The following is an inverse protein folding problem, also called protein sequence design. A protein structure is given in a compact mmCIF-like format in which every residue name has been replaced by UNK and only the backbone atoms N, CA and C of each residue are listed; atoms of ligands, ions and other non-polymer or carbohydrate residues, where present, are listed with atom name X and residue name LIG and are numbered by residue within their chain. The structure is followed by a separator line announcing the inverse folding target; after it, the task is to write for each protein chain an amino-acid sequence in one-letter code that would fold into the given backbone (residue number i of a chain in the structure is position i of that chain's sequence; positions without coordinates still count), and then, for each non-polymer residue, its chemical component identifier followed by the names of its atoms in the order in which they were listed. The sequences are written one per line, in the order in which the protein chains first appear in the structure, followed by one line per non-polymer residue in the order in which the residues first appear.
data_IF_304363695053
#
_entry.id   IF_304363695053
#
_cell.length_a   1.000
_cell.length_b   1.000
_cell.length_c   1.000
_cell.angle_alpha   90.00
_cell.angle_beta   90.00
_cell.angle_gamma   90.00
#
_symmetry.space_group_name_H-M   'P 1'
#
loop_
_entity.id
_entity.type
_entity.pdbx_description
1 polymer ?
#
# COMPACT_ATOMS: atom_id res chain seq x y z
N UNK A 1 1.63 6.39 -7.09
CA UNK A 1 1.01 6.35 -5.99
C UNK A 1 -0.66 4.88 -6.42
N UNK A 2 -1.56 5.46 -6.56
CA UNK A 2 -2.31 4.36 -6.77
C UNK A 2 -2.41 3.06 -7.58
N UNK A 3 -1.86 3.63 -8.63
CA UNK A 3 -1.34 2.29 -9.79
C UNK A 3 -0.48 1.61 -9.16
N UNK A 4 0.47 1.28 -8.87
CA UNK A 4 1.47 0.83 -7.87
C UNK A 4 0.92 -0.04 -6.86
N UNK A 5 0.23 0.36 -5.59
CA UNK A 5 -0.35 0.31 -4.64
C UNK A 5 -1.35 -1.34 -5.14
N UNK A 6 -2.40 -0.81 -5.93
CA UNK A 6 -3.22 -1.34 -6.76
C UNK A 6 -2.61 -3.30 -7.38
N UNK A 7 -1.55 -3.12 -7.80
CA UNK A 7 -1.34 -3.67 -8.96
C UNK A 7 -0.25 -5.23 -7.13
N UNK A 8 0.40 -4.02 -6.22
CA UNK A 8 0.65 -4.90 -5.21
C UNK A 8 0.08 -5.71 -4.84
N UNK A 9 -1.20 -5.02 -4.30
CA UNK A 9 -2.00 -5.73 -3.58
C UNK A 9 -2.50 -6.89 -4.10
N UNK A 10 -2.61 -6.94 -5.09
CA UNK A 10 -3.29 -8.09 -6.57
C UNK A 10 -1.99 -9.34 -6.30
N UNK A 11 -0.77 -8.80 -6.23
CA UNK A 11 0.45 -9.92 -6.46
C UNK A 11 0.51 -10.50 -5.49
N UNK A 12 -0.05 -9.70 -4.41
CA UNK A 12 0.36 -10.50 -2.63
C UNK A 12 -0.65 -11.57 -2.43
N UNK A 13 -1.74 -11.48 -3.26
CA UNK A 13 -2.49 -13.24 -3.20
C UNK A 13 -2.45 -13.73 -4.07
N UNK A 14 -2.07 -15.51 -4.05
CA UNK A 14 -1.94 -16.20 -4.83
C UNK A 14 -3.49 -16.21 -5.58
N UNK A 15 -2.37 -16.45 -6.76
CA UNK A 15 -3.67 -17.30 -8.17
C UNK A 15 -4.53 -15.84 -8.59
N UNK A 16 -4.48 -14.61 -7.82
CA UNK A 16 -5.54 -13.64 -8.42
C UNK A 16 -4.88 -12.84 -9.49
N UNK A 17 -5.36 -12.89 -10.47
CA UNK A 17 -5.24 -12.39 -12.11
C UNK A 17 -5.92 -11.39 -11.84
N UNK A 18 -5.35 -10.48 -13.07
CA UNK A 18 -6.42 -9.50 -13.31
C UNK A 18 -8.10 -9.42 -13.83
N UNK A 19 -7.96 -10.97 -14.65
CA UNK A 19 -9.45 -10.71 -15.05
C UNK A 19 -10.27 -11.53 -13.65
N UNK A 20 -9.88 -12.04 -12.81
CA UNK A 20 -10.18 -12.33 -11.72
C UNK A 20 -10.85 -11.28 -10.75
N UNK A 21 -9.67 -10.18 -10.55
CA UNK A 21 -10.10 -9.00 -9.74
C UNK A 21 -10.90 -8.00 -10.38
N UNK A 22 -11.08 -8.24 -11.59
CA UNK A 22 -12.06 -7.39 -12.54
C UNK A 22 -13.33 -7.78 -12.34
N UNK A 23 -13.76 -9.03 -12.22
CA UNK A 23 -14.45 -10.12 -12.47
C UNK A 23 -15.13 -9.73 -10.50
N UNK A 24 -14.31 -9.71 -10.08
CA UNK A 24 -14.70 -9.31 -8.51
C UNK A 24 -15.17 -7.76 -8.28
N UNK A 25 -15.47 -6.84 -9.12
CA UNK A 25 -14.81 -5.47 -8.42
C UNK A 25 -16.06 -5.04 -10.13
N UNK A 26 -16.55 -6.17 -10.69
CA UNK A 26 -17.61 -6.04 -11.32
C UNK A 26 -17.14 -4.98 -12.42
N UNK A 27 -16.09 -4.97 -13.15
CA UNK A 27 -15.60 -4.02 -14.25
C UNK A 27 -14.87 -5.01 -15.31
N UNK A 28 -14.94 -4.18 -16.14
CA UNK A 28 -14.18 -4.74 -17.38
C UNK A 28 -12.23 -5.13 -17.29
N UNK A 29 -11.81 -6.30 -17.55
CA UNK A 29 -10.46 -6.49 -17.21
C UNK A 29 -9.23 -5.60 -17.81
N UNK A 30 -9.51 -4.60 -19.33
CA UNK A 30 -8.72 -3.80 -19.97
C UNK A 30 -8.62 -2.57 -18.34
N UNK A 31 -10.23 -2.03 -17.86
CA UNK A 31 -10.16 -0.88 -17.08
C UNK A 31 -9.17 -1.23 -15.98
N UNK A 32 -9.64 -2.61 -15.35
CA UNK A 32 -8.10 -2.83 -14.25
C UNK A 32 -6.59 -2.52 -14.40
N UNK A 33 -6.55 -3.04 -15.96
CA UNK A 33 -5.16 -3.12 -16.29
C UNK A 33 -4.74 -2.14 -16.91
N UNK A 34 -5.86 -1.18 -17.11
CA UNK A 34 -5.46 0.74 -17.48
C UNK A 34 -5.35 0.92 -15.70
N UNK A 35 -5.93 0.86 -14.60
CA UNK A 35 -5.73 1.21 -13.67
C UNK A 35 -4.23 0.99 -13.26
N UNK A 36 -3.94 -0.16 -13.01
CA UNK A 36 -2.47 -0.65 -12.86
C UNK A 36 -1.26 -0.61 -13.55
N UNK A 37 -1.50 0.24 -15.08
CA UNK A 37 -0.63 0.79 -16.07
C UNK A 37 -1.04 2.50 -15.30
N UNK A 38 -1.36 2.89 -14.80
CA UNK A 38 -1.88 4.37 -14.54
C UNK A 38 -2.54 5.01 -15.34
N UNK A 39 -2.92 4.80 -16.61
CA UNK A 39 -3.46 5.07 -17.76
C UNK A 39 -4.73 5.90 -17.53
N UNK A 40 -5.44 5.31 -16.68
CA UNK A 40 -6.87 5.54 -15.85
C UNK A 40 -6.82 5.54 -14.50
N UNK A 41 -7.62 6.46 -13.94
CA UNK A 41 -8.18 6.12 -12.46
C UNK A 41 -9.54 5.77 -12.06
N UNK A 42 -9.52 5.06 -11.02
CA UNK A 42 -11.05 4.55 -10.54
C UNK A 42 -11.92 6.25 -10.20
N UNK A 43 -13.20 5.46 -10.58
CA UNK A 43 -14.32 6.49 -9.76
C UNK A 43 -14.49 6.18 -8.29
N UNK A 44 -15.26 6.74 -7.87
CA UNK A 44 -15.36 6.76 -6.09
C UNK A 44 -16.09 5.43 -5.83
N UNK A 45 -16.92 4.61 -6.57
CA UNK A 45 -17.64 3.67 -6.57
C UNK A 45 -16.72 2.25 -6.44
N UNK A 46 -15.79 2.35 -7.67
CA UNK A 46 -14.59 1.50 -7.74
C UNK A 46 -13.55 1.36 -6.49
N UNK A 47 -12.90 2.91 -6.30
CA UNK A 47 -12.11 3.46 -5.15
C UNK A 47 -12.46 2.47 -3.97
N UNK A 48 -14.23 2.55 -3.81
CA UNK A 48 -14.24 1.97 -2.49
C UNK A 48 -14.40 0.54 -2.26
N UNK A 49 -14.49 0.09 -3.77
CA UNK A 49 -15.04 -1.51 -3.67
C UNK A 49 -13.65 -2.02 -3.70
N UNK A 50 -12.64 -1.23 -4.21
CA UNK A 50 -10.91 -2.05 -3.99
C UNK A 50 -10.89 -1.72 -2.81
N UNK A 51 -10.90 -0.62 -1.63
CA UNK A 51 -10.80 -0.82 -0.33
C UNK A 51 -11.39 -1.63 0.52
N UNK A 52 -12.88 -2.03 0.05
CA UNK A 52 -13.18 -3.05 0.90
C UNK A 52 -12.79 -4.32 0.30
N UNK A 53 -12.48 -4.72 -0.80
CA UNK A 53 -12.19 -5.83 -1.29
C UNK A 53 -11.34 -6.47 -0.71
N UNK A 54 -9.81 -5.28 -0.89
CA UNK A 54 -8.39 -5.57 0.26
C UNK A 54 -8.60 -5.41 2.04
N UNK A 55 -9.42 -5.04 2.28
CA UNK A 55 -9.30 -4.56 3.63
C UNK A 55 -8.60 -3.38 4.31
N UNK A 56 -8.80 -2.52 3.01
CA UNK A 56 -7.92 -1.10 3.23
C UNK A 56 -8.57 0.01 3.32
N UNK A 57 -7.33 1.35 3.65
CA UNK A 57 -8.74 2.41 3.37
C UNK A 57 -8.28 3.16 2.09
N UNK A 58 -9.34 3.82 1.60
CA UNK A 58 -8.87 4.50 0.36
C UNK A 58 -7.85 5.49 0.61
N UNK A 59 -7.37 6.03 1.56
CA UNK A 59 -6.35 6.92 1.51
C UNK A 59 -4.83 6.17 1.46
N UNK A 60 -5.17 4.85 1.62
CA UNK A 60 -4.05 3.42 1.75
C UNK A 60 -4.12 3.19 0.17
N UNK A 61 -4.96 3.03 -0.81
CA UNK A 61 -5.16 2.90 -2.01
C UNK A 61 -4.30 4.29 -3.07
N UNK A 62 -4.67 5.49 -1.93
CA UNK A 62 -4.51 6.86 -2.90
C UNK A 62 -2.62 7.15 -2.68
N UNK A 63 -2.25 6.31 -1.80
CA UNK A 63 -0.80 7.07 -1.48
C UNK A 63 -0.78 7.70 -0.04
N UNK A 64 -2.06 7.95 0.90
CA UNK A 64 -1.99 9.10 1.80
C UNK A 64 -1.79 8.49 3.02
N UNK A 65 -2.45 7.02 2.93
CA UNK A 65 -1.83 6.35 4.93
C UNK A 65 -1.25 4.91 4.58
N UNK A 66 -0.41 4.93 5.53
CA UNK A 66 0.36 3.49 5.05
C UNK A 66 0.04 2.33 6.23
N UNK A 67 -1.29 2.75 7.28
CA UNK A 67 -1.81 1.83 8.25
C UNK A 67 -2.95 0.93 8.17
N UNK A 68 -2.93 -0.20 8.44
CA UNK A 68 -4.08 -1.35 8.81
C UNK A 68 -5.19 -0.63 9.10
N UNK A 69 -6.40 -1.24 9.00
CA UNK A 69 -7.47 -1.27 9.06
C UNK A 69 -7.55 -2.06 10.81
N UNK A 70 -7.00 -3.14 11.15
CA UNK A 70 -6.41 -3.85 12.57
C UNK A 70 -5.94 -3.16 13.53
N UNK A 71 -4.74 -2.11 13.29
CA UNK A 71 -4.48 -1.05 13.75
C UNK A 71 -4.81 -0.19 14.51
N UNK A 72 -4.83 -0.38 16.42
CA UNK A 72 -4.98 0.54 16.85
C UNK A 72 -4.27 1.65 16.88
N UNK A 73 -4.23 2.77 18.28
CA UNK A 73 -4.02 4.03 17.72
C UNK A 73 -2.67 4.18 18.43
N UNK A 74 -2.45 2.83 19.30
CA UNK A 74 -0.83 2.44 20.12
C UNK A 74 -0.14 1.89 19.38
N UNK A 75 -0.29 0.88 17.95
CA UNK A 75 0.34 -0.11 17.31
C UNK A 75 0.79 1.57 16.58
N UNK A 76 0.07 2.21 15.33
CA UNK A 76 -0.04 3.31 14.74
C UNK A 76 1.07 4.55 15.44
N UNK A 77 1.08 4.66 16.85
CA UNK A 77 2.02 5.87 17.38
C UNK A 77 3.75 5.11 17.72
N UNK A 78 3.62 3.55 18.09
CA UNK A 78 4.99 3.02 18.20
C UNK A 78 5.20 2.81 17.11
N UNK A 79 4.97 2.79 15.36
CA UNK A 79 5.42 2.45 14.13
C UNK A 79 5.92 3.93 13.83
N UNK A 80 4.77 5.10 14.28
CA UNK A 80 5.36 6.36 13.68
C UNK A 80 6.29 7.08 14.82
N UNK A 81 6.82 6.33 16.25
CA UNK A 81 7.94 7.26 16.66
C UNK A 81 8.97 6.40 16.12
N UNK A 82 8.98 5.45 16.07
CA UNK A 82 10.50 4.44 15.41
C UNK A 82 10.60 4.93 14.37
N UNK A 83 9.85 4.95 13.41
CA UNK A 83 10.25 5.58 11.94
C UNK A 83 11.60 7.37 12.26
N UNK A 84 10.32 8.47 12.97
CA UNK A 84 10.84 8.98 13.10
C UNK A 84 12.12 9.43 13.89
N UNK A 85 12.56 8.38 14.89
CA UNK A 85 13.89 8.17 16.13
C UNK A 85 14.68 7.59 15.13
N UNK A 86 14.43 7.36 13.61
CA UNK A 86 15.28 6.49 12.82
C UNK A 86 15.59 7.57 11.93
N UNK A 87 15.29 8.52 11.44
CA UNK A 87 15.12 9.12 9.95
C UNK A 87 16.46 9.44 9.59
N UNK A 88 17.42 10.20 10.80
CA UNK A 88 18.35 10.54 10.86
C UNK A 88 19.61 9.68 10.32
N UNK A 89 19.18 8.16 10.67
CA UNK A 89 20.03 7.56 10.42
C UNK A 89 20.10 6.81 8.72
N UNK A 90 19.40 7.20 8.22
CA UNK A 90 19.16 6.55 6.76
C UNK A 90 20.62 6.77 6.33
N UNK A 91 21.45 6.04 6.45
CA UNK A 91 22.55 6.49 5.53
C UNK A 91 23.07 4.55 5.03
N UNK A 92 23.45 4.52 3.49
CA UNK A 92 23.48 3.85 3.56
C UNK A 92 25.18 3.61 2.08
N UNK A 93 25.97 3.35 2.59
CA UNK A 93 27.72 3.36 2.03
C UNK A 93 28.13 4.39 2.96
N UNK A 94 27.78 4.87 3.64
CA UNK A 94 28.28 6.33 4.43
C UNK A 94 27.50 7.61 3.47
N UNK A 95 26.75 7.29 2.57
CA UNK A 95 25.87 8.63 1.98
C UNK A 95 24.72 8.55 1.97
N UNK A 96 23.96 9.42 2.73
CA UNK A 96 22.70 9.57 2.95
C UNK A 96 21.85 9.07 1.93
N UNK A 97 20.66 8.71 2.04
CA UNK A 97 19.94 8.20 1.08
C UNK A 97 18.91 9.96 0.51
N UNK A 98 18.82 9.39 -0.75
CA UNK A 98 17.66 10.38 -1.26
C UNK A 98 16.13 10.67 -0.14
N UNK A 99 15.75 11.71 -0.58
CA UNK A 99 14.14 11.78 0.48
C UNK A 99 13.36 10.92 -0.84
N UNK A 100 13.47 10.29 -1.77
CA UNK A 100 12.82 9.17 -2.26
C UNK A 100 13.03 7.96 -1.87
N UNK A 101 14.70 7.92 -1.74
CA UNK A 101 15.06 6.51 -1.03
C UNK A 101 14.49 6.15 0.30
N UNK A 102 14.09 7.50 1.11
CA UNK A 102 13.61 7.64 2.62
C UNK A 102 12.47 6.90 2.85
N UNK A 103 11.90 7.16 1.57
CA UNK A 103 10.45 6.93 1.89
C UNK A 103 10.10 6.14 0.92
N UNK A 104 10.84 5.02 0.27
CA UNK A 104 10.74 3.53 -0.16
C UNK A 104 11.30 2.76 1.40
N UNK A 105 12.11 3.16 1.46
CA UNK A 105 12.35 2.10 3.26
C UNK A 105 11.42 2.45 4.13
N UNK A 106 10.78 3.63 3.99
CA UNK A 106 9.39 4.04 5.25
C UNK A 106 8.69 2.76 5.15
N UNK A 107 8.43 3.01 3.71
CA UNK A 107 6.86 1.99 3.13
C UNK A 107 7.40 0.55 3.35
N UNK A 108 8.82 0.38 2.76
CA UNK A 108 8.61 -1.32 2.68
C UNK A 108 8.66 -1.54 4.45
N UNK A 109 9.54 -0.92 5.90
CA UNK A 109 9.77 -0.92 7.19
C UNK A 109 8.41 -0.96 7.47
N UNK A 110 7.43 -0.30 7.29
CA UNK A 110 5.99 -0.15 7.78
C UNK A 110 5.21 -1.27 7.01
N UNK A 111 5.06 -1.86 6.19
CA UNK A 111 4.81 -3.28 5.69
C UNK A 111 5.49 -4.14 6.18
N UNK A 112 6.38 -4.03 6.69
CA UNK A 112 7.35 -5.32 7.59
C UNK A 112 6.36 -5.32 8.89
N UNK A 113 6.27 -4.07 9.24
CA UNK A 113 6.04 -3.93 10.92
C UNK A 113 4.27 -4.35 11.27
N UNK A 114 3.76 -4.24 10.05
CA UNK A 114 2.21 -4.40 10.19
C UNK A 114 1.84 -6.02 9.96
N UNK A 115 2.60 -6.27 8.96
CA UNK A 115 2.99 -7.71 8.27
C UNK A 115 3.01 -8.57 9.98
N UNK A 116 3.86 -8.40 10.90
CA UNK A 116 4.61 -9.37 12.16
C UNK A 116 3.34 -9.26 12.78
N UNK A 117 3.19 -7.80 13.04
CA UNK A 117 1.91 -8.07 14.31
C UNK A 117 0.57 -8.56 13.40
N UNK A 118 0.41 -8.77 12.30
CA UNK A 118 -1.05 -9.45 11.88
C UNK A 118 -1.03 -10.92 12.58
N UNK A 119 0.28 -11.45 12.96
CA UNK A 119 0.28 -12.88 13.46
C UNK A 119 0.61 -12.95 14.74
N UNK A 120 0.79 -12.26 15.75
CA UNK A 120 0.65 -11.90 17.15
C UNK A 120 -1.14 -12.08 17.45
#
# INVERSE_FOLDING_TARGET
MFAARLKELRKQEPGLTQAKLAKQLGIAKTTLASYEQGKRQPDFEVLSAIAKRFEVTTDYLLGENQTPQWANSKDTNDLEKFLNDNEGSMTYGGEDLTEEQKEQVRVAMTAIFWKRHKHD
#
